data_IF_108374355892
#
_entry.id   IF_108374355892
#
_cell.length_a   1.000
_cell.length_b   1.000
_cell.length_c   1.000
_cell.angle_alpha   90.00
_cell.angle_beta   90.00
_cell.angle_gamma   90.00
#
_symmetry.space_group_name_H-M   'P 1'
#
loop_
_entity.id
_entity.type
_entity.pdbx_description
1 polymer ?
#
# COMPACT_ATOMS: atom_id res chain seq x y z
N UNK A 1 16.94 -65.77 11.68
CA UNK A 1 17.47 -65.29 10.47
C UNK A 1 16.03 -64.99 9.88
N UNK A 2 16.43 -64.36 9.26
CA UNK A 2 15.66 -63.43 8.19
C UNK A 2 14.48 -63.90 7.14
N UNK A 3 13.49 -63.48 7.05
CA UNK A 3 12.66 -62.72 5.98
C UNK A 3 11.70 -62.15 6.47
N UNK A 4 11.54 -60.54 6.28
CA UNK A 4 11.97 -59.76 5.25
C UNK A 4 10.28 -60.11 3.98
N UNK A 5 9.26 -59.63 4.72
CA UNK A 5 7.55 -59.27 3.60
C UNK A 5 7.51 -57.56 3.61
N UNK A 6 8.47 -57.07 2.08
CA UNK A 6 8.53 -56.15 1.46
C UNK A 6 7.16 -55.72 1.30
N UNK A 7 6.53 -54.71 1.76
CA UNK A 7 4.87 -54.11 1.32
C UNK A 7 5.86 -53.28 0.31
N UNK A 8 5.39 -53.63 -1.22
CA UNK A 8 5.41 -52.80 -2.22
C UNK A 8 3.88 -51.70 -2.51
N UNK A 9 4.56 -50.72 -2.06
CA UNK A 9 3.41 -49.31 -2.66
C UNK A 9 2.78 -49.37 -4.05
N UNK A 10 1.82 -49.57 -3.55
CA UNK A 10 0.95 -49.12 -5.02
C UNK A 10 1.36 -47.89 -6.29
N UNK A 11 2.25 -47.59 -7.40
CA UNK A 11 2.19 -46.54 -8.03
C UNK A 11 0.62 -45.82 -8.49
N UNK A 12 0.08 -46.11 -8.68
CA UNK A 12 -1.31 -46.04 -8.82
C UNK A 12 -2.25 -44.93 -8.42
N UNK A 13 -1.90 -44.65 -6.67
CA UNK A 13 -3.21 -44.03 -5.60
C UNK A 13 -2.68 -42.29 -6.63
N UNK A 14 -3.92 -41.65 -7.11
CA UNK A 14 -4.01 -40.30 -7.41
C UNK A 14 -4.02 -39.58 -5.51
N UNK A 15 -3.04 -39.39 -5.41
CA UNK A 15 -2.81 -38.27 -4.75
C UNK A 15 -3.97 -37.42 -4.45
N UNK A 16 -4.92 -36.84 -3.77
CA UNK A 16 -5.70 -35.82 -3.75
C UNK A 16 -5.16 -34.77 -3.83
N UNK A 17 -5.14 -34.29 -4.88
CA UNK A 17 -4.70 -32.64 -5.39
C UNK A 17 -5.51 -32.09 -4.60
N UNK A 18 -5.12 -31.51 -3.14
CA UNK A 18 -5.86 -30.54 -1.86
C UNK A 18 -5.85 -29.37 -2.84
N UNK A 19 -6.49 -28.60 -3.29
CA UNK A 19 -6.45 -27.49 -3.81
C UNK A 19 -5.47 -26.28 -3.33
N UNK A 20 -4.00 -26.09 -3.50
CA UNK A 20 -3.47 -25.08 -2.72
C UNK A 20 -3.97 -23.78 -3.67
N UNK A 21 -3.95 -23.52 -2.83
CA UNK A 21 -4.16 -21.62 -2.39
C UNK A 21 -4.43 -20.89 -3.82
N UNK A 22 -5.81 -20.73 -3.68
CA UNK A 22 -6.47 -19.71 -4.61
C UNK A 22 -5.54 -18.63 -5.56
N UNK A 23 -5.02 -19.38 -6.56
CA UNK A 23 -3.92 -18.19 -7.07
C UNK A 23 -5.45 -17.05 -6.93
N UNK A 24 -4.64 -16.01 -6.87
CA UNK A 24 -5.35 -14.82 -6.48
C UNK A 24 -5.84 -14.29 -7.95
N UNK A 25 -7.01 -13.47 -8.15
CA UNK A 25 -7.38 -13.63 -9.11
C UNK A 25 -7.06 -12.34 -10.05
N UNK A 26 -6.65 -12.81 -11.30
CA UNK A 26 -5.41 -11.56 -11.59
C UNK A 26 -5.99 -9.97 -11.34
N UNK A 27 -4.82 -9.32 -10.71
CA UNK A 27 -4.96 -7.84 -10.30
C UNK A 27 -5.05 -7.43 -11.87
N UNK A 28 -5.99 -6.03 -11.91
CA UNK A 28 -6.42 -4.78 -12.59
C UNK A 28 -5.09 -3.55 -12.24
N UNK A 29 -4.64 -3.27 -13.24
CA UNK A 29 -3.95 -1.85 -12.86
C UNK A 29 -4.55 -0.98 -13.39
N UNK A 30 -4.42 0.68 -13.37
CA UNK A 30 -5.04 1.71 -14.40
C UNK A 30 -4.14 2.71 -14.07
N UNK A 31 -3.50 3.17 -14.84
CA UNK A 31 -2.70 4.38 -15.13
C UNK A 31 -3.74 5.95 -15.58
N UNK A 32 -3.76 6.98 -14.46
CA UNK A 32 -4.39 8.18 -14.74
C UNK A 32 -3.39 8.69 -15.15
N UNK A 33 -2.73 9.28 -15.89
CA UNK A 33 -2.25 10.25 -16.42
C UNK A 33 -2.34 11.44 -15.92
N UNK A 34 -3.11 12.23 -16.03
CA UNK A 34 -3.67 13.60 -15.09
C UNK A 34 -4.74 13.61 -14.09
N UNK A 35 -4.53 13.57 -12.80
CA UNK A 35 -5.53 12.98 -12.03
C UNK A 35 -6.41 14.36 -11.71
N UNK A 36 -7.62 14.34 -11.53
CA UNK A 36 -8.74 14.83 -11.20
C UNK A 36 -9.02 14.78 -9.83
N UNK A 37 -8.42 14.32 -8.59
CA UNK A 37 -8.49 14.55 -7.63
C UNK A 37 -7.59 15.91 -7.12
N UNK A 38 -8.33 16.57 -6.49
CA UNK A 38 -7.91 18.23 -5.33
C UNK A 38 -6.69 17.44 -4.55
N UNK A 39 -7.06 16.76 -3.86
CA UNK A 39 -5.71 16.27 -2.90
C UNK A 39 -3.76 16.03 -3.82
N UNK A 40 -4.16 15.31 -4.65
CA UNK A 40 -3.37 14.56 -5.38
C UNK A 40 -2.93 15.71 -6.64
N UNK A 41 -3.33 17.23 -7.08
CA UNK A 41 -3.60 17.54 -7.58
C UNK A 41 -3.27 17.13 -9.35
N UNK A 42 -3.16 17.49 -10.53
CA UNK A 42 -3.29 17.07 -11.94
C UNK A 42 -1.40 16.15 -12.18
N UNK A 43 -0.97 15.53 -10.84
CA UNK A 43 0.11 14.29 -11.01
C UNK A 43 -0.54 13.55 -11.45
N UNK A 44 0.29 12.44 -12.26
CA UNK A 44 0.33 11.26 -12.64
C UNK A 44 -0.45 10.11 -11.05
N UNK A 45 -1.51 9.33 -11.29
CA UNK A 45 -1.28 8.40 -10.15
C UNK A 45 -1.93 6.82 -11.10
N UNK A 46 -1.77 6.02 -9.78
CA UNK A 46 -2.56 4.35 -10.77
C UNK A 46 -3.70 4.19 -9.72
N UNK A 47 -4.21 3.46 -9.64
CA UNK A 47 -5.12 2.17 -9.10
C UNK A 47 -5.20 1.22 -9.64
N UNK A 48 -4.82 0.10 -8.46
CA UNK A 48 -5.02 -1.79 -8.45
C UNK A 48 -6.15 -2.22 -8.08
N UNK A 49 -6.20 -2.93 -8.92
CA UNK A 49 -7.12 -3.48 -7.77
C UNK A 49 -7.48 -4.21 -6.53
N UNK A 50 -9.23 -4.61 -5.58
CA UNK A 50 -9.16 -4.46 -4.40
C UNK A 50 -8.34 -5.68 -3.19
N UNK A 51 -8.28 -6.57 -4.66
CA UNK A 51 -7.69 -8.14 -4.22
C UNK A 51 -5.87 -7.99 -4.04
N UNK A 52 -5.51 -5.86 -4.08
CA UNK A 52 -4.08 -5.87 -4.01
C UNK A 52 -4.30 -5.79 -2.70
N UNK A 53 -4.89 -5.03 -1.76
CA UNK A 53 -5.17 -5.31 -0.24
C UNK A 53 -4.86 -6.34 0.74
N UNK A 54 -3.83 -5.93 1.75
CA UNK A 54 -3.56 -7.15 2.81
C UNK A 54 -4.82 -7.31 3.39
N UNK A 55 -4.95 -8.67 3.70
CA UNK A 55 -6.13 -9.30 4.26
C UNK A 55 -6.22 -8.55 6.11
N UNK A 56 -5.22 -8.40 6.36
CA UNK A 56 -4.81 -7.50 7.80
C UNK A 56 -5.20 -6.31 7.69
N UNK A 57 -5.74 -5.48 6.75
CA UNK A 57 -5.86 -4.21 6.98
C UNK A 57 -7.27 -3.78 7.54
N UNK A 58 -7.46 -3.35 8.51
CA UNK A 58 -8.59 -3.19 9.51
C UNK A 58 -9.12 -2.44 8.81
N UNK A 59 -9.50 -1.60 7.29
CA UNK A 59 -10.48 -0.41 7.03
C UNK A 59 -11.39 -1.32 6.01
N UNK A 60 -10.55 -2.48 5.63
CA UNK A 60 -11.77 -2.97 4.62
C UNK A 60 -13.10 -3.50 5.08
N UNK A 61 -13.50 -3.12 6.63
CA UNK A 61 -14.93 -3.61 6.62
C UNK A 61 -15.40 -1.97 7.42
N UNK A 62 -14.99 -0.80 6.47
CA UNK A 62 -15.98 0.50 6.20
C UNK A 62 -14.66 1.56 6.59
N UNK A 63 -13.46 1.23 6.52
CA UNK A 63 -12.52 2.51 7.02
C UNK A 63 -12.14 2.86 5.91
N UNK A 64 -11.69 2.62 4.65
CA UNK A 64 -10.96 2.38 3.45
C UNK A 64 -12.10 3.99 2.79
N UNK A 65 -11.18 4.81 2.63
CA UNK A 65 -11.21 5.96 1.79
C UNK A 65 -11.80 5.60 0.50
N UNK A 66 -11.34 4.79 -0.11
CA UNK A 66 -11.90 4.14 -1.20
C UNK A 66 -12.95 3.41 -1.67
N UNK A 67 -13.52 3.50 -0.53
CA UNK A 67 -15.16 2.96 -0.82
C UNK A 67 -16.14 4.39 -0.61
N UNK A 68 -15.72 5.39 -0.91
CA UNK A 68 -16.32 6.68 -0.99
C UNK A 68 -16.89 7.26 -2.19
N UNK A 69 -17.77 7.82 -2.96
CA UNK A 69 -18.03 8.92 -3.71
C UNK A 69 -17.68 8.29 -5.40
N UNK A 70 -16.99 8.97 -6.24
CA UNK A 70 -16.70 9.03 -7.55
C UNK A 70 -15.08 7.93 -7.68
N UNK A 71 -14.53 8.20 -6.46
CA UNK A 71 -13.40 7.28 -6.32
C UNK A 71 -13.32 5.54 -6.08
N UNK A 72 -14.98 5.52 -5.59
CA UNK A 72 -14.92 3.98 -5.21
C UNK A 72 -16.08 3.11 -7.09
N UNK A 73 -16.92 4.47 -7.82
CA UNK A 73 -17.23 3.60 -8.38
C UNK A 73 -16.08 3.68 -9.90
N UNK A 74 -14.79 4.54 -9.48
CA UNK A 74 -13.25 3.93 -10.14
C UNK A 74 -12.80 2.63 -9.88
N UNK A 75 -12.65 2.65 -8.23
CA UNK A 75 -12.08 1.03 -8.25
C UNK A 75 -12.97 0.25 -8.62
N UNK A 76 -13.79 0.11 -8.23
CA UNK A 76 -15.22 -1.11 -8.72
C UNK A 76 -14.63 -1.51 -10.04
N UNK A 77 -14.95 -0.25 -11.16
CA UNK A 77 -14.52 -0.68 -12.74
C UNK A 77 -13.22 -1.34 -12.70
N UNK A 78 -12.05 -1.02 -12.15
CA UNK A 78 -11.00 -1.35 -11.89
C UNK A 78 -10.72 -2.55 -11.78
N UNK A 79 -11.62 -3.29 -10.56
CA UNK A 79 -11.29 -4.82 -9.69
C UNK A 79 -12.29 -4.73 -10.47
N UNK A 80 -13.28 -4.84 -11.60
CA UNK A 80 -13.76 -6.06 -12.27
C UNK A 80 -13.25 -6.08 -13.80
N UNK A 81 -12.07 -5.39 -14.20
CA UNK A 81 -11.19 -5.82 -15.29
C UNK A 81 -11.79 -5.02 -16.57
N UNK A 82 -12.77 -3.59 -15.63
CA UNK A 82 -13.67 -2.94 -17.06
C UNK A 82 -13.24 -1.52 -17.53
N UNK A 83 -11.75 -1.49 -16.58
CA UNK A 83 -11.04 -0.35 -16.80
C UNK A 83 -9.12 -1.04 -15.86
N UNK A 84 -8.28 -0.42 -16.71
CA UNK A 84 -6.83 -0.82 -17.34
C UNK A 84 -6.99 -2.26 -17.31
N UNK A 85 -5.43 -2.39 -17.30
CA UNK A 85 -4.73 -4.05 -17.78
C UNK A 85 -3.92 -4.35 -17.08
N UNK A 86 -3.02 -5.13 -17.56
CA UNK A 86 -1.69 -6.09 -16.57
C UNK A 86 -1.04 -5.11 -16.11
N UNK A 87 0.17 -5.68 -15.47
CA UNK A 87 1.23 -5.37 -14.78
C UNK A 87 2.36 -4.73 -15.65
N UNK A 88 2.68 -5.11 -16.81
CA UNK A 88 3.26 -4.78 -17.91
C UNK A 88 2.89 -3.30 -18.66
N UNK A 89 1.65 -3.46 -18.64
CA UNK A 89 0.95 -2.53 -19.45
C UNK A 89 1.33 -1.00 -18.61
N UNK A 90 0.85 -1.51 -17.23
CA UNK A 90 1.22 0.06 -16.03
C UNK A 90 2.45 0.15 -16.51
N UNK A 91 3.19 -0.31 -15.99
CA UNK A 91 5.35 -0.44 -16.30
C UNK A 91 5.34 0.36 -17.59
N UNK A 92 5.21 0.05 -18.56
CA UNK A 92 5.12 0.76 -19.83
C UNK A 92 4.47 2.33 -19.69
N UNK A 93 3.36 2.78 -18.98
CA UNK A 93 2.92 3.29 -18.61
C UNK A 93 3.56 4.44 -17.80
N UNK A 94 4.06 3.86 -16.49
CA UNK A 94 5.16 4.45 -15.72
C UNK A 94 6.71 4.92 -16.01
N UNK A 95 6.79 4.36 -17.06
CA UNK A 95 8.19 4.44 -18.03
C UNK A 95 7.71 6.20 -19.14
N UNK A 96 6.34 6.36 -18.83
CA UNK A 96 6.36 7.45 -20.16
C UNK A 96 6.48 9.06 -19.43
N UNK A 97 6.23 8.41 -17.72
CA UNK A 97 6.15 9.30 -16.84
C UNK A 97 7.44 10.20 -17.20
N UNK A 98 7.00 11.78 -17.22
CA UNK A 98 8.61 12.61 -17.46
C UNK A 98 9.32 12.69 -16.04
N UNK A 99 10.57 12.56 -16.70
CA UNK A 99 11.74 12.75 -15.35
C UNK A 99 12.03 13.43 -14.45
N UNK A 100 12.36 13.02 -13.06
CA UNK A 100 12.53 13.75 -12.02
C UNK A 100 10.35 14.08 -11.81
N UNK A 101 9.72 13.80 -12.28
CA UNK A 101 8.51 14.17 -12.15
C UNK A 101 7.40 13.22 -10.79
N UNK A 102 7.02 13.89 -9.93
CA UNK A 102 5.99 13.20 -8.86
C UNK A 102 5.13 12.29 -9.45
N UNK A 103 4.48 11.51 -8.90
CA UNK A 103 3.38 10.55 -9.19
C UNK A 103 3.20 9.54 -8.45
N UNK A 104 2.04 9.47 -7.75
CA UNK A 104 1.63 8.90 -6.81
C UNK A 104 1.16 7.30 -7.44
N UNK A 105 1.69 6.40 -7.05
CA UNK A 105 1.58 4.95 -7.16
C UNK A 105 0.07 4.33 -5.62
N UNK A 106 -0.95 4.06 -6.84
CA UNK A 106 -2.06 3.75 -5.86
C UNK A 106 -2.97 4.83 -5.27
N UNK A 107 -3.74 5.66 -5.86
CA UNK A 107 -5.03 6.20 -5.14
C UNK A 107 -6.20 5.56 -4.61
N UNK A 108 -5.63 4.02 -4.97
CA UNK A 108 -6.64 2.92 -4.15
C UNK A 108 -5.79 1.44 -4.62
N UNK A 109 -6.25 0.32 -3.81
CA UNK A 109 -5.12 -0.62 -3.68
C UNK A 109 -4.41 -0.76 -3.09
N UNK A 110 -3.58 -1.34 -3.04
CA UNK A 110 -2.20 -1.68 -2.09
C UNK A 110 -1.25 -2.30 -3.34
N UNK A 111 0.10 -2.60 -2.83
CA UNK A 111 1.21 -2.97 -3.89
C UNK A 111 1.00 -4.82 -3.95
N UNK A 112 1.34 -5.17 -5.30
CA UNK A 112 1.13 -6.51 -5.39
C UNK A 112 1.49 -7.64 -4.55
N UNK A 113 0.40 -8.62 -4.18
CA UNK A 113 1.01 -9.52 -3.88
C UNK A 113 1.34 -10.85 -4.35
N UNK A 114 2.14 -11.94 -3.86
CA UNK A 114 2.14 -13.24 -4.18
C UNK A 114 1.34 -14.08 -3.16
N UNK A 115 1.28 -13.33 -1.89
CA UNK A 115 0.19 -14.71 -1.18
C UNK A 115 -0.57 -13.35 -0.10
N UNK A 116 -1.29 -14.50 0.83
CA UNK A 116 -1.85 -13.34 1.83
C UNK A 116 -0.74 -12.72 2.71
N UNK A 117 -0.79 -11.96 2.74
CA UNK A 117 0.74 -10.81 3.72
C UNK A 117 1.84 -10.51 2.79
N UNK A 118 2.29 -11.43 1.99
CA UNK A 118 3.20 -10.92 1.49
C UNK A 118 3.35 -10.59 -0.10
N UNK A 119 4.39 -9.30 -0.06
CA UNK A 119 4.39 -8.63 -1.29
C UNK A 119 5.01 -9.85 -2.35
N UNK A 120 4.69 -9.64 -3.92
CA UNK A 120 5.63 -9.88 -4.94
C UNK A 120 6.89 -9.14 -5.07
N UNK A 121 7.70 -9.15 -4.13
CA UNK A 121 9.41 -8.99 -4.46
C UNK A 121 9.65 -8.40 -6.14
N UNK A 122 9.42 -9.89 -6.86
CA UNK A 122 10.10 -9.49 -8.52
C UNK A 122 9.05 -8.17 -8.81
N UNK A 123 7.74 -8.44 -8.70
CA UNK A 123 6.51 -6.98 -9.38
C UNK A 123 7.60 -5.86 -8.92
N UNK A 124 7.74 -5.53 -6.84
CA UNK A 124 7.75 -4.57 -6.59
C UNK A 124 9.34 -4.10 -7.24
N UNK A 125 10.26 -4.80 -7.08
CA UNK A 125 11.64 -4.28 -7.80
C UNK A 125 11.33 -4.10 -9.74
N UNK A 126 10.39 -5.17 -10.21
CA UNK A 126 10.63 -4.36 -11.76
C UNK A 126 9.98 -2.55 -11.79
N UNK A 127 8.68 -2.69 -10.80
CA UNK A 127 8.20 -1.15 -10.60
C UNK A 127 8.72 -0.18 -10.01
N UNK A 128 10.01 -0.37 -9.13
CA UNK A 128 11.18 0.30 -9.24
C UNK A 128 12.14 0.44 -10.12
N UNK A 129 12.29 -0.34 -10.87
CA UNK A 129 12.79 -0.41 -11.96
C UNK A 129 12.32 0.89 -12.86
N UNK A 130 10.98 0.64 -13.16
CA UNK A 130 10.08 1.67 -13.95
C UNK A 130 10.39 2.70 -13.57
N UNK A 131 10.39 3.09 -12.33
CA UNK A 131 10.66 4.40 -11.36
C UNK A 131 11.46 5.08 -11.24
N UNK A 132 12.81 4.29 -12.26
CA UNK A 132 13.89 5.02 -12.31
C UNK A 132 14.05 6.12 -13.13
N UNK A 133 14.61 7.57 -12.54
CA UNK A 133 14.97 9.03 -12.77
C UNK A 133 13.44 9.60 -12.65
N UNK A 134 12.87 8.78 -11.82
CA UNK A 134 10.86 9.49 -11.40
C UNK A 134 10.91 9.65 -9.82
N UNK A 135 9.39 10.49 -9.57
CA UNK A 135 9.51 10.21 -8.13
C UNK A 135 8.74 10.22 -7.71
N UNK A 136 8.44 7.87 -7.80
CA UNK A 136 7.18 7.73 -7.14
C UNK A 136 7.07 7.65 -6.08
N UNK A 137 5.97 7.23 -5.14
CA UNK A 137 5.72 6.81 -4.37
C UNK A 137 4.48 6.12 -4.07
N UNK A 138 4.21 5.36 -2.69
CA UNK A 138 3.13 4.87 -2.35
C UNK A 138 2.92 4.78 -1.04
N UNK A 139 1.73 4.32 -0.25
CA UNK A 139 1.54 3.88 0.87
C UNK A 139 0.97 2.66 0.87
N UNK A 140 1.53 1.55 1.51
CA UNK A 140 1.13 0.34 2.10
C UNK A 140 0.77 0.06 3.52
N UNK A 141 -0.16 -1.42 3.47
CA UNK A 141 -0.59 -2.24 5.08
C UNK A 141 -0.11 -3.13 5.04
N UNK A 142 0.74 -3.69 3.98
CA UNK A 142 1.49 -5.17 4.13
C UNK A 142 2.46 -4.60 5.57
N UNK A 143 2.50 -5.03 6.14
CA UNK A 143 3.33 -5.56 7.64
C UNK A 143 4.87 -5.71 7.11
N UNK A 144 5.85 -4.41 7.84
CA UNK A 144 6.86 -4.68 7.52
C UNK A 144 8.02 -5.56 8.34
N UNK A 145 7.69 -6.92 8.01
CA UNK A 145 8.70 -7.77 8.37
C UNK A 145 8.95 -9.18 7.55
N UNK A 146 9.73 -9.93 7.51
CA UNK A 146 10.23 -11.10 6.66
C UNK A 146 10.62 -10.53 5.63
N UNK A 147 10.39 -10.72 4.47
CA UNK A 147 10.57 -10.58 2.60
C UNK A 147 10.26 -9.04 2.74
N UNK A 148 9.03 -9.00 3.33
CA UNK A 148 8.43 -7.42 3.12
C UNK A 148 8.68 -6.34 3.38
N UNK A 149 9.83 -6.08 4.61
CA UNK A 149 10.70 -5.62 5.35
C UNK A 149 11.94 -5.42 4.19
N UNK A 150 12.60 -6.01 3.94
CA UNK A 150 13.92 -5.89 2.96
C UNK A 150 13.26 -5.57 1.74
N UNK A 151 12.31 -6.23 0.93
CA UNK A 151 11.46 -5.67 -0.19
C UNK A 151 11.29 -3.71 0.01
N UNK A 152 10.98 -3.56 1.10
CA UNK A 152 10.20 -2.16 1.32
C UNK A 152 11.77 -1.20 1.62
N UNK A 153 12.43 -1.72 1.80
CA UNK A 153 13.91 -0.97 2.52
C UNK A 153 14.46 -0.58 1.37
N UNK A 154 14.65 -1.79 0.03
CA UNK A 154 15.19 -1.85 -0.97
C UNK A 154 14.45 -0.86 -2.03
N UNK A 155 13.36 -0.68 -2.20
CA UNK A 155 12.33 0.07 -2.79
C UNK A 155 12.64 1.57 -2.82
N UNK A 156 13.06 2.00 -1.15
CA UNK A 156 12.76 3.29 -0.68
C UNK A 156 14.37 3.37 -1.19
N UNK A 157 15.13 2.80 -0.46
CA UNK A 157 16.97 2.80 -0.75
C UNK A 157 17.37 3.30 -2.81
N UNK A 158 15.93 2.64 -3.75
CA UNK A 158 16.04 2.87 -4.99
C UNK A 158 15.43 3.84 -5.47
N UNK A 159 14.84 4.53 -4.64
CA UNK A 159 13.96 6.58 -4.94
C UNK A 159 12.44 5.80 -5.38
N UNK A 160 12.12 5.01 -5.22
CA UNK A 160 10.56 4.82 -4.76
C UNK A 160 10.20 4.51 -3.78
N UNK A 161 9.71 5.32 -2.96
CA UNK A 161 9.63 5.40 -1.81
C UNK A 161 8.10 5.08 -1.20
N UNK A 162 8.05 3.93 -0.73
CA UNK A 162 6.76 3.37 -0.32
C UNK A 162 6.87 3.83 1.41
N UNK A 163 5.20 4.42 1.91
CA UNK A 163 5.44 4.60 3.47
C UNK A 163 4.49 3.59 3.62
N UNK A 164 4.91 3.51 5.32
CA UNK A 164 4.41 2.93 5.88
C UNK A 164 3.00 3.41 6.46
N UNK A 165 1.77 2.49 6.54
CA UNK A 165 0.51 3.41 6.81
C UNK A 165 -0.02 2.65 8.15
N UNK A 166 0.48 3.72 9.10
CA UNK A 166 0.32 3.00 10.56
C UNK A 166 -1.59 3.58 10.76
N UNK A 167 -2.42 2.64 11.23
CA UNK A 167 -3.43 3.04 11.99
C UNK A 167 -3.13 3.54 13.50
N UNK A 168 -2.57 3.47 14.14
CA UNK A 168 -2.21 4.12 15.32
C UNK A 168 -0.47 4.92 15.56
N UNK A 169 -0.77 5.79 16.98
CA UNK A 169 0.60 6.18 16.99
C UNK A 169 1.72 5.51 17.72
N UNK A 170 0.95 4.40 18.20
CA UNK A 170 1.74 3.29 18.89
C UNK A 170 2.49 2.31 17.66
N UNK A 171 1.43 1.91 16.57
CA UNK A 171 1.94 1.13 15.41
C UNK A 171 2.82 2.15 14.77
N UNK A 172 2.74 3.41 14.57
CA UNK A 172 3.73 4.30 13.64
C UNK A 172 4.80 4.58 14.76
N UNK A 173 4.91 3.84 15.87
CA UNK A 173 6.76 4.10 16.83
C UNK A 173 7.31 2.53 16.21
N UNK A 174 6.08 1.38 16.57
CA UNK A 174 6.63 0.35 16.37
C UNK A 174 7.32 0.31 14.38
N UNK A 175 6.72 0.69 13.21
CA UNK A 175 7.12 1.20 12.09
C UNK A 175 8.33 1.95 12.00
N UNK A 176 8.31 3.39 12.38
CA UNK A 176 9.79 3.85 12.66
C UNK A 176 10.91 2.68 13.16
N UNK A 177 10.49 2.34 14.09
CA UNK A 177 11.76 0.97 14.99
C UNK A 177 12.02 0.16 13.97
N UNK A 178 11.67 0.20 12.62
CA UNK A 178 12.34 -1.11 11.69
C UNK A 178 12.90 -0.54 10.98
N UNK A 179 13.09 0.66 10.78
CA UNK A 179 14.31 1.31 10.47
C UNK A 179 14.10 1.03 8.61
N UNK A 180 12.89 0.44 7.45
CA UNK A 180 12.68 0.43 6.62
C UNK A 180 12.21 1.10 5.63
N UNK A 181 11.37 1.82 6.08
CA UNK A 181 10.29 3.01 5.43
C UNK A 181 10.07 4.25 5.94
N UNK A 182 9.75 5.16 5.37
CA UNK A 182 8.77 6.48 6.41
C UNK A 182 7.88 5.87 6.03
N UNK A 183 6.96 6.25 7.81
CA UNK A 183 6.01 6.12 8.21
C UNK A 183 4.98 7.48 8.20
N UNK A 184 3.65 6.91 7.82
CA UNK A 184 2.32 8.02 7.66
C UNK A 184 1.79 6.89 8.78
N UNK A 185 0.67 7.77 9.44
CA UNK A 185 -0.60 7.56 10.06
C UNK A 185 -1.60 7.92 10.29
N UNK A 186 -2.91 7.31 10.25
CA UNK A 186 -3.76 7.88 10.02
C UNK A 186 -4.64 8.75 11.48
N UNK A 187 -5.30 9.83 11.53
CA UNK A 187 -5.76 10.35 12.51
C UNK A 187 -6.86 10.86 12.60
N UNK A 188 -7.79 10.96 14.02
CA UNK A 188 -8.87 11.58 14.31
C UNK A 188 -9.31 12.77 13.06
N UNK A 189 -10.44 12.91 12.82
CA UNK A 189 -11.07 13.75 11.22
C UNK A 189 -10.68 15.11 11.86
N UNK A 190 -10.89 15.52 13.41
CA UNK A 190 -10.51 16.82 13.80
C UNK A 190 -9.15 17.24 13.82
N UNK A 191 -7.99 16.44 13.49
CA UNK A 191 -6.87 16.54 13.59
C UNK A 191 -5.81 17.61 12.76
N UNK A 192 -5.96 18.57 13.62
CA UNK A 192 -5.12 20.09 12.81
C UNK A 192 -3.76 20.24 13.04
N UNK A 193 -3.39 20.18 14.40
CA UNK A 193 -2.18 20.81 14.93
C UNK A 193 -1.20 19.43 14.87
N UNK A 194 0.50 19.19 14.91
CA UNK A 194 1.39 18.27 15.32
C UNK A 194 1.39 18.13 16.33
N UNK A 195 1.43 17.04 16.49
CA UNK A 195 1.29 15.98 17.52
C UNK A 195 2.66 14.95 17.87
N UNK A 196 2.75 14.74 19.31
CA UNK A 196 3.69 13.24 19.20
C UNK A 196 3.30 11.96 19.71
N UNK A 197 3.88 10.97 18.86
CA UNK A 197 4.03 9.69 19.59
C UNK A 197 4.22 9.62 21.12
N UNK A 198 3.57 8.37 21.21
CA UNK A 198 4.82 8.50 22.42
C UNK A 198 5.78 7.98 22.85
N UNK A 199 6.53 7.45 21.89
CA UNK A 199 8.31 7.66 21.90
C UNK A 199 8.51 8.95 21.42
N UNK A 200 7.84 10.56 21.62
CA UNK A 200 8.09 11.55 21.03
C UNK A 200 8.60 11.66 19.97
N UNK A 201 7.91 10.88 18.68
CA UNK A 201 7.88 11.07 17.47
C UNK A 201 7.36 12.17 17.00
N UNK A 202 7.81 13.25 16.17
CA UNK A 202 6.76 14.49 15.63
C UNK A 202 6.10 13.68 14.60
N UNK A 203 5.08 13.77 14.35
CA UNK A 203 4.25 13.73 13.51
C UNK A 203 3.50 15.29 13.04
N UNK A 204 3.59 15.38 11.78
CA UNK A 204 3.64 16.18 10.83
C UNK A 204 2.08 16.30 10.29
N UNK A 205 0.88 17.03 10.40
CA UNK A 205 -0.54 16.79 9.69
C UNK A 205 -0.28 17.25 8.38
N UNK A 206 -1.13 16.14 7.44
CA UNK A 206 -0.57 16.39 5.96
C UNK A 206 -1.24 17.77 5.64
N UNK A 207 -0.72 18.95 5.02
CA UNK A 207 -1.37 19.62 4.49
C UNK A 207 -2.08 19.53 3.64
N UNK A 208 -1.77 18.60 2.52
CA UNK A 208 -3.03 18.71 1.48
C UNK A 208 -4.82 17.97 1.71
N UNK A 209 -4.42 17.03 3.16
CA UNK A 209 -5.85 17.08 3.96
C UNK A 209 -6.13 18.49 4.28
N UNK A 210 -5.40 19.01 5.15
CA UNK A 210 -6.28 20.25 5.40
C UNK A 210 -6.41 21.28 3.99
N UNK A 211 -6.00 21.37 3.01
CA UNK A 211 -6.91 21.83 1.92
C UNK A 211 -5.42 23.19 1.94
N UNK A 212 -4.44 23.21 2.27
CA UNK A 212 -3.29 24.03 2.23
C UNK A 212 -2.64 23.92 0.71
N UNK A 213 -2.51 22.82 0.13
CA UNK A 213 -1.38 22.60 -0.95
C UNK A 213 -2.36 20.96 -1.71
N UNK A 214 -1.79 21.02 -2.63
CA UNK A 214 -2.26 19.44 -3.42
C UNK A 214 -0.63 18.54 -3.16
N UNK A 215 -0.42 17.02 -3.17
CA UNK A 215 0.39 16.15 -3.42
C UNK A 215 1.54 16.51 -4.37
N UNK A 216 1.20 16.92 -5.17
CA UNK A 216 2.22 17.76 -6.26
C UNK A 216 3.11 18.59 -5.97
N UNK A 217 2.57 19.48 -5.48
CA UNK A 217 3.22 20.72 -5.05
C UNK A 217 4.05 20.42 -3.30
N UNK A 218 3.57 19.80 -2.48
CA UNK A 218 3.80 18.96 -1.11
C UNK A 218 5.27 17.88 -1.21
N UNK A 219 5.52 17.08 -2.41
CA UNK A 219 6.03 16.41 -2.38
C UNK A 219 6.73 15.69 -1.03
N UNK A 220 6.24 15.88 -0.14
CA UNK A 220 6.14 15.03 1.54
C UNK A 220 6.78 13.55 1.39
N UNK A 221 5.45 13.03 1.07
CA UNK A 221 5.63 11.32 0.80
C UNK A 221 6.58 10.66 -0.43
N UNK A 222 7.44 11.63 -0.89
CA UNK A 222 8.39 10.94 -1.91
C UNK A 222 9.78 11.51 -1.21
N UNK A 223 9.54 11.89 0.41
CA UNK A 223 10.66 12.01 0.83
C UNK A 223 11.29 10.84 1.42
N UNK A 224 11.84 9.56 1.56
CA UNK A 224 12.05 8.64 1.90
C UNK A 224 12.67 8.75 3.30
N UNK A 225 13.83 10.15 3.52
CA UNK A 225 14.79 10.69 4.50
C UNK A 225 14.04 11.40 5.16
N UNK A 226 12.96 11.47 5.48
CA UNK A 226 11.91 12.83 6.13
C UNK A 226 12.46 12.15 7.59
N UNK A 227 12.07 13.22 8.36
CA UNK A 227 12.73 13.13 9.75
C UNK A 227 11.28 12.69 10.59
N UNK A 228 10.17 13.23 9.86
CA UNK A 228 8.79 12.74 10.71
C UNK A 228 7.90 12.03 10.21
N UNK A 229 6.97 11.42 11.05
CA UNK A 229 5.61 10.92 10.48
C UNK A 229 4.95 11.81 9.92
N UNK A 230 3.79 11.36 8.84
CA UNK A 230 3.44 12.73 8.55
C UNK A 230 1.92 11.76 8.68
N UNK A 231 0.88 12.70 9.72
CA UNK A 231 -0.65 12.33 10.11
C UNK A 231 -1.23 12.76 8.60
N UNK A 232 -2.12 11.79 8.71
CA UNK A 232 -3.80 11.85 7.97
C UNK A 232 -4.75 11.66 8.43
N UNK A 233 -5.23 13.22 8.88
CA UNK A 233 -6.88 13.06 9.55
C UNK A 233 -7.84 12.07 8.21
N UNK A 234 -8.44 11.63 8.77
CA UNK A 234 -9.53 10.88 8.56
C UNK A 234 -10.76 11.42 7.94
N UNK A 235 -10.97 11.34 6.66
CA UNK A 235 -12.27 11.78 5.94
C UNK A 235 -12.97 11.34 4.98
N UNK A 236 -14.37 11.66 4.94
CA UNK A 236 -14.86 10.92 4.06
C UNK A 236 -16.20 10.19 4.97
N UNK A 237 -17.01 9.37 4.00
CA UNK A 237 -17.55 7.83 5.12
C UNK A 237 -17.35 7.51 5.71
N UNK A 238 -15.75 6.95 5.84
CA UNK A 238 -15.14 5.70 6.98
C UNK A 238 -14.52 6.46 7.92
N UNK A 239 -14.44 8.18 7.92
CA UNK A 239 -13.66 8.97 9.04
C UNK A 239 -14.34 7.95 10.25
N UNK A 240 -15.47 7.99 10.73
CA UNK A 240 -15.41 7.23 12.19
C UNK A 240 -15.11 5.87 12.59
N UNK A 241 -14.92 5.07 11.62
CA UNK A 241 -14.39 3.54 11.91
C UNK A 241 -12.90 3.72 11.69
N UNK A 242 -12.26 4.73 11.29
CA UNK A 242 -10.58 5.02 10.78
C UNK A 242 -10.35 5.65 12.34
N UNK A 243 -11.41 6.55 12.94
CA UNK A 243 -10.80 7.00 14.63
C UNK A 243 -11.74 6.28 15.80
N UNK A 244 -12.60 5.02 15.13
CA UNK A 244 -12.34 4.21 16.14
C UNK A 244 -11.48 3.12 16.25
N UNK A 245 -10.52 2.77 15.28
CA UNK A 245 -9.22 2.14 15.25
C UNK A 245 -8.56 2.83 16.24
N UNK A 246 -8.27 4.02 15.89
CA UNK A 246 -7.04 4.91 16.11
C UNK A 246 -7.64 4.57 17.62
N UNK A 247 -8.76 5.24 18.25
CA UNK A 247 -8.66 5.06 19.65
C UNK A 247 -8.70 3.51 20.29
N UNK A 248 -9.33 2.58 19.83
CA UNK A 248 -9.32 1.22 20.32
C UNK A 248 -8.01 0.85 21.01
N UNK A 249 -7.45 0.55 19.80
CA UNK A 249 -5.54 0.52 20.43
C UNK A 249 -4.95 1.54 21.30
N UNK A 250 -5.50 2.63 21.50
CA UNK A 250 -4.94 3.67 22.54
C UNK A 250 -5.38 3.38 23.82
N UNK A 251 -6.10 2.73 24.15
CA UNK A 251 -6.66 2.20 25.45
C UNK A 251 -5.86 0.67 26.07
N UNK A 252 -5.35 0.10 25.26
CA UNK A 252 -5.01 -1.46 25.36
C UNK A 252 -2.96 -0.68 25.67
#
# INVERSE_FOLDING_TARGET
MRSGIAVRGDPDRPGIFTPSQAIPTPLTYHFTRISRNAKTGPMPVTTTSKNSCPSSCSYRTGGCYANGGPLALHWHAVSEGHRGGSFEELLEDVATVRRGALWRHNQAGDLTPTSTGELDVPLLDMLVQANKGRRGFTYTHYEPRGANREALRRANNDGFTVNLSAETLRQADSYVSTGCAPVVVALPSNARQSLRTPKGRLVVVCPAVLGDTDCLNCGLCQRGDRSVIVGLPAHGGGARRVEQIFLEEGAA
#
